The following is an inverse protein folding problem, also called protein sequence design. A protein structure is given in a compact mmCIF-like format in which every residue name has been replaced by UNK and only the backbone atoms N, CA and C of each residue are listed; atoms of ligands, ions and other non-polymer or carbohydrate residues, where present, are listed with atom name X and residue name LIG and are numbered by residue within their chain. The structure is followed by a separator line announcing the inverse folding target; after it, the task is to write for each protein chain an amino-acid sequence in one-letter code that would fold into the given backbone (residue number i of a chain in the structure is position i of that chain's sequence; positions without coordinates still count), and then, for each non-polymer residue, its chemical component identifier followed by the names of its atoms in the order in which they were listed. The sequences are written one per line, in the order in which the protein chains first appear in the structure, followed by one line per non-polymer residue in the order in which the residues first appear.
data_IF_796903046691
#
_entry.id   IF_796903046691
#
_cell.length_a   1.000
_cell.length_b   1.000
_cell.length_c   1.000
_cell.angle_alpha   90.00
_cell.angle_beta   90.00
_cell.angle_gamma   90.00
#
_symmetry.space_group_name_H-M   'P 1'
#
loop_
_entity.id
_entity.type
_entity.pdbx_description
1 polymer ?
#
# COMPACT_ATOMS: atom_id res chain seq x y z
N UNK A 1 3.46 2.19 -19.24
CA UNK A 1 2.44 1.94 -18.31
C UNK A 1 2.84 3.13 -17.38
N UNK A 2 1.64 3.39 -16.59
CA UNK A 2 1.46 4.21 -15.90
C UNK A 2 1.46 3.52 -14.43
N UNK A 3 2.28 3.90 -13.33
CA UNK A 3 2.66 3.37 -12.06
C UNK A 3 2.09 4.67 -11.19
N UNK A 4 1.47 3.60 -10.06
CA UNK A 4 1.08 4.91 -8.77
C UNK A 4 0.85 4.05 -7.92
N UNK A 5 2.24 4.54 -7.10
CA UNK A 5 2.16 4.12 -5.69
C UNK A 5 1.70 5.00 -4.75
N UNK A 6 0.77 4.23 -3.46
CA UNK A 6 0.53 4.72 -2.20
C UNK A 6 1.14 3.81 -1.44
N UNK A 7 0.96 4.43 0.16
CA UNK A 7 1.88 3.61 1.43
C UNK A 7 0.42 3.50 2.92
N UNK A 8 0.49 2.81 3.14
CA UNK A 8 0.19 2.88 4.68
C UNK A 8 0.20 1.52 5.52
N UNK A 9 -0.99 1.88 6.60
CA UNK A 9 -1.04 0.45 7.26
C UNK A 9 -1.53 -0.52 6.94
N UNK A 10 -2.84 -0.04 6.59
CA UNK A 10 -3.93 -1.17 6.26
C UNK A 10 -4.27 -1.77 7.13
N UNK A 11 -4.39 -1.49 8.17
CA UNK A 11 -4.80 -2.73 9.47
C UNK A 11 -5.69 -2.99 9.74
N UNK A 12 -7.06 -1.96 9.38
CA UNK A 12 -8.69 -2.41 9.18
C UNK A 12 -9.34 -1.35 8.19
N UNK A 13 -9.18 -2.38 7.15
CA UNK A 13 -10.00 -1.65 5.77
C UNK A 13 -11.36 -1.77 5.70
N UNK A 14 -11.65 -0.01 5.27
CA UNK A 14 -12.93 0.05 5.45
C UNK A 14 -13.52 0.59 3.99
N UNK A 15 -14.79 1.64 4.04
CA UNK A 15 -15.35 1.61 2.53
C UNK A 15 -13.98 3.40 2.22
N UNK A 16 -13.81 4.13 2.88
CA UNK A 16 -12.98 5.07 2.66
C UNK A 16 -11.60 4.60 2.74
N UNK A 17 -10.82 3.50 2.93
CA UNK A 17 -9.87 3.30 1.95
C UNK A 17 -9.80 2.68 0.75
N UNK A 18 -11.19 2.21 0.26
CA UNK A 18 -11.73 1.51 -0.91
C UNK A 18 -11.98 2.82 -1.91
N UNK A 19 -12.21 4.06 -1.34
CA UNK A 19 -12.67 4.89 -2.59
C UNK A 19 -11.04 5.42 -3.08
N UNK A 20 -10.21 5.46 -1.44
CA UNK A 20 -9.21 6.07 -1.81
C UNK A 20 -8.16 5.37 -2.89
N UNK A 21 -8.37 4.09 -2.85
CA UNK A 21 -7.69 2.87 -3.83
C UNK A 21 -7.93 3.33 -5.31
N UNK A 22 -9.79 3.27 -5.51
CA UNK A 22 -10.21 3.46 -6.41
C UNK A 22 -9.75 4.61 -7.27
N UNK A 23 -9.63 5.28 -6.34
CA UNK A 23 -9.61 6.92 -6.98
C UNK A 23 -7.81 6.95 -7.46
N UNK A 24 -6.99 6.11 -6.84
CA UNK A 24 -5.45 5.87 -6.88
C UNK A 24 -5.59 5.66 -8.54
N UNK A 25 -6.39 4.39 -8.52
CA UNK A 25 -6.76 3.48 -9.52
C UNK A 25 -6.80 4.54 -10.86
N UNK A 26 -7.80 4.96 -10.58
CA UNK A 26 -8.32 5.94 -11.62
C UNK A 26 -7.18 7.19 -12.33
N UNK A 27 -6.07 7.25 -11.51
CA UNK A 27 -4.87 8.17 -11.70
C UNK A 27 -3.56 7.72 -12.74
N UNK A 28 -3.98 6.20 -12.83
CA UNK A 28 -3.10 5.54 -12.92
C UNK A 28 -3.64 4.91 -14.68
N UNK A 29 -5.19 5.21 -14.80
CA UNK A 29 -5.96 4.57 -16.11
C UNK A 29 -5.69 3.55 -16.18
N UNK A 30 -5.94 2.46 -15.15
CA UNK A 30 -5.90 1.10 -14.65
C UNK A 30 -4.52 0.69 -15.23
N UNK A 31 -3.39 1.24 -15.31
CA UNK A 31 -2.62 0.14 -15.45
C UNK A 31 -1.85 -0.56 -14.52
N UNK A 32 -1.78 0.46 -13.08
CA UNK A 32 -0.97 -0.21 -12.11
C UNK A 32 -0.58 0.32 -10.85
N UNK A 33 -1.56 0.13 -10.14
CA UNK A 33 -1.54 0.67 -8.45
C UNK A 33 -0.42 -0.57 -7.65
N UNK A 34 0.15 0.43 -7.00
CA UNK A 34 1.09 -0.41 -6.06
C UNK A 34 1.44 -0.16 -4.60
N UNK A 35 1.05 -0.87 -3.87
CA UNK A 35 0.99 -0.34 -2.24
C UNK A 35 2.04 -1.13 -1.51
N UNK A 36 2.73 0.28 -0.93
CA UNK A 36 3.80 -0.11 -0.36
C UNK A 36 2.86 -0.61 1.21
N UNK A 37 3.28 -1.27 2.18
CA UNK A 37 2.59 -1.65 3.26
C UNK A 37 3.68 -2.02 4.69
N UNK A 38 3.55 -1.13 5.71
CA UNK A 38 4.58 -1.08 6.13
C UNK A 38 4.19 -2.50 7.33
N UNK A 39 5.68 -2.54 7.48
CA UNK A 39 5.77 -3.86 8.12
C UNK A 39 4.92 -3.86 10.10
N UNK A 40 4.91 -5.04 10.54
CA UNK A 40 4.42 -5.08 11.50
C UNK A 40 5.37 -3.97 12.60
N UNK A 41 7.06 -4.10 12.52
CA UNK A 41 7.85 -3.35 12.91
C UNK A 41 7.67 -2.01 12.65
N UNK A 42 7.81 -1.92 11.04
CA UNK A 42 7.18 -0.39 10.93
C UNK A 42 6.61 0.43 11.99
N UNK A 43 5.39 -0.45 11.56
CA UNK A 43 3.94 0.05 12.32
C UNK A 43 3.87 0.43 13.78
N UNK A 44 4.24 -0.48 14.67
CA UNK A 44 5.17 -0.23 15.85
C UNK A 44 5.78 1.26 16.50
N UNK A 45 6.06 1.37 15.43
CA UNK A 45 7.66 2.64 15.81
C UNK A 45 7.11 3.96 15.33
N UNK A 46 5.83 3.78 14.36
CA UNK A 46 5.55 4.89 13.68
C UNK A 46 4.09 5.37 13.98
N UNK A 47 3.41 4.62 14.73
CA UNK A 47 1.79 4.29 14.88
C UNK A 47 1.46 3.88 16.19
N UNK A 48 1.22 2.18 16.27
CA UNK A 48 0.89 1.39 17.36
C UNK A 48 1.16 0.22 17.08
N UNK A 49 0.35 -1.17 17.89
CA UNK A 49 0.85 -2.27 18.00
C UNK A 49 -0.21 -2.38 16.53
N UNK A 50 -0.39 -3.43 15.60
CA UNK A 50 -1.35 -3.88 14.34
C UNK A 50 -2.07 -4.87 15.21
N UNK A 51 -3.26 -4.38 14.58
CA UNK A 51 -4.51 -5.79 15.30
C UNK A 51 -3.84 -7.08 14.20
N UNK A 52 -3.66 -6.80 12.87
CA UNK A 52 -3.76 -7.61 12.27
C UNK A 52 -2.23 -7.45 11.64
N UNK A 53 -1.55 -9.16 11.28
CA UNK A 53 -0.66 -9.34 11.26
C UNK A 53 0.01 -8.92 9.66
N UNK A 54 1.20 -7.93 9.47
CA UNK A 54 1.37 -8.24 7.75
C UNK A 54 0.57 -8.68 6.88
N UNK A 55 1.17 -10.15 6.83
CA UNK A 55 1.34 -11.21 5.97
C UNK A 55 -0.15 -11.26 5.74
N UNK A 56 -1.09 -10.76 6.85
CA UNK A 56 -2.76 -10.93 6.55
C UNK A 56 -2.88 -9.36 5.99
N UNK A 57 -2.68 -8.72 5.83
CA UNK A 57 -2.67 -7.39 5.96
C UNK A 57 -2.45 -7.03 4.26
N UNK A 58 -1.60 -7.56 4.21
CA UNK A 58 -0.85 -8.07 2.63
C UNK A 58 -1.93 -8.73 2.04
N UNK A 59 -2.35 -10.01 2.42
CA UNK A 59 -3.44 -11.04 2.17
C UNK A 59 -4.53 -10.25 1.64
N UNK A 60 -5.35 -9.41 2.63
CA UNK A 60 -6.59 -8.92 2.05
C UNK A 60 -6.44 -7.59 1.12
N UNK A 61 -5.39 -7.10 1.02
CA UNK A 61 -5.20 -5.54 -0.07
C UNK A 61 -5.04 -6.87 -1.41
N UNK A 62 -4.48 -7.78 -1.68
CA UNK A 62 -3.78 -8.62 -2.54
C UNK A 62 -5.48 -8.84 -3.34
N UNK A 63 -6.11 -9.45 -2.38
CA UNK A 63 -7.82 -9.96 -3.00
C UNK A 63 -8.59 -8.85 -3.29
N UNK A 64 -7.91 -7.28 -3.01
CA UNK A 64 -8.90 -6.20 -3.51
C UNK A 64 -8.38 -6.36 -5.22
N UNK A 65 -9.39 -5.75 -5.99
CA UNK A 65 -9.48 -6.13 -7.82
C UNK A 65 -8.65 -4.85 -8.08
N UNK A 66 -8.88 -3.94 -7.45
CA UNK A 66 -8.14 -2.97 -8.39
C UNK A 66 -6.85 -2.66 -7.78
N UNK A 67 -6.27 -3.52 -6.96
CA UNK A 67 -4.68 -3.41 -6.26
C UNK A 67 -3.94 -4.55 -6.96
N UNK A 68 -2.68 -3.90 -7.88
CA UNK A 68 -1.90 -4.60 -8.61
C UNK A 68 -0.70 -5.28 -8.30
N UNK A 69 -0.15 -4.75 -7.05
CA UNK A 69 0.90 -5.15 -6.26
C UNK A 69 0.90 -4.70 -4.79
N UNK A 70 1.23 -5.44 -3.46
CA UNK A 70 1.66 -4.78 -2.67
C UNK A 70 3.13 -5.69 -2.18
N UNK A 71 3.81 -4.76 -1.13
CA UNK A 71 4.95 -4.55 -0.91
C UNK A 71 5.15 -4.41 0.60
N UNK A 72 5.65 -4.94 1.13
CA UNK A 72 6.06 -4.55 2.67
C UNK A 72 7.74 -4.09 2.76
N UNK A 73 7.69 -2.93 2.96
CA UNK A 73 8.65 -2.57 3.81
C UNK A 73 8.88 -1.99 5.53
N UNK A 74 10.13 -2.27 5.70
CA UNK A 74 10.57 -1.98 7.08
C UNK A 74 10.72 -0.57 7.96
N UNK A 75 11.01 -0.11 6.69
CA UNK A 75 11.54 1.39 7.03
C UNK A 75 10.71 2.13 7.79
N UNK A 76 11.13 3.34 8.45
CA UNK A 76 10.04 4.68 8.56
C UNK A 76 9.70 5.22 7.15
N UNK A 77 9.78 4.95 6.22
CA UNK A 77 9.67 5.63 4.99
C UNK A 77 9.77 4.97 3.95
N UNK A 78 8.67 4.96 2.90
CA UNK A 78 8.82 3.89 1.76
C UNK A 78 9.95 4.61 0.56
N UNK A 79 11.06 5.39 0.92
CA UNK A 79 11.87 6.40 0.27
C UNK A 79 12.29 4.71 -0.79
N UNK A 80 13.00 4.11 0.06
CA UNK A 80 13.87 3.17 -0.58
C UNK A 80 13.48 2.03 -1.38
N UNK A 81 11.87 1.50 -1.72
CA UNK A 81 10.52 1.16 -2.08
C UNK A 81 10.36 2.30 -3.32
N UNK A 82 9.98 3.24 -2.96
CA UNK A 82 9.51 4.18 -4.18
C UNK A 82 11.06 4.22 -4.85
N UNK A 83 12.39 4.57 -4.81
CA UNK A 83 13.16 4.46 -5.96
C UNK A 83 12.91 3.63 -6.31
N UNK A 84 13.06 2.37 -6.48
CA UNK A 84 13.21 0.57 -6.89
C UNK A 84 11.34 1.08 -7.71
N UNK A 85 10.51 1.20 -7.53
CA UNK A 85 9.69 0.89 -8.37
C UNK A 85 9.50 2.07 -9.63
N UNK A 86 10.02 3.29 -9.32
CA UNK A 86 9.71 4.57 -10.22
C UNK A 86 8.71 4.95 -10.60
N UNK A 87 7.54 5.08 -9.42
CA UNK A 87 5.89 5.42 -9.85
C UNK A 87 6.45 6.72 -10.60
N UNK A 88 5.03 7.11 -11.50
CA UNK A 88 5.10 8.38 -12.34
C UNK A 88 4.32 8.98 -10.53
N UNK A 89 3.28 8.34 -10.27
CA UNK A 89 2.55 9.52 -8.82
C UNK A 89 2.30 8.46 -7.74
N UNK A 90 2.54 9.56 -6.70
CA UNK A 90 2.81 8.98 -5.10
C UNK A 90 1.40 9.64 -4.87
#
# INVERSE_FOLDING_TARGET
MIKVFTNGCFDIIHAGHIDYLENSKRICQGDRLIIGLNSDESMRRIKREPFNKQEDRKKVLEALRIVDEVHIFEEDTPYELIKRIKPRYI
#
